data_IF_238716341731
#
_entry.id   IF_238716341731
#
_cell.length_a   1.000
_cell.length_b   1.000
_cell.length_c   1.000
_cell.angle_alpha   90.00
_cell.angle_beta   90.00
_cell.angle_gamma   90.00
#
_symmetry.space_group_name_H-M   'P 1'
#
loop_
_entity.id
_entity.type
_entity.pdbx_description
1 polymer ?
#
# COMPACT_ATOMS: atom_id res chain seq x y z
N UNK A 1 -24.01 -5.57 -13.43
CA UNK A 1 -23.12 -4.61 -12.83
C UNK A 1 -24.07 -4.28 -11.19
N UNK A 2 -24.82 -4.06 -11.10
CA UNK A 2 -25.95 -3.38 -9.65
C UNK A 2 -25.57 -4.61 -8.62
N UNK A 3 -25.80 -5.63 -8.54
CA UNK A 3 -25.73 -6.70 -7.42
C UNK A 3 -23.96 -6.70 -6.50
N UNK A 4 -22.92 -6.45 -7.63
CA UNK A 4 -21.34 -6.83 -7.29
C UNK A 4 -21.38 -5.47 -6.59
N UNK A 5 -21.53 -3.87 -7.52
CA UNK A 5 -21.30 -2.49 -6.94
C UNK A 5 -22.22 -2.41 -5.27
N UNK A 6 -23.41 -3.22 -5.25
CA UNK A 6 -23.91 -3.12 -3.72
C UNK A 6 -23.49 -3.50 -2.71
N UNK A 7 -23.18 -4.93 -2.90
CA UNK A 7 -22.61 -6.08 -2.00
C UNK A 7 -21.27 -5.50 -1.40
N UNK A 8 -20.19 -5.20 -2.53
CA UNK A 8 -19.05 -4.53 -2.23
C UNK A 8 -18.97 -3.58 -1.93
N UNK A 9 -19.94 -2.15 -2.35
CA UNK A 9 -19.89 -0.90 -1.61
C UNK A 9 -20.33 -0.90 0.10
N UNK A 10 -21.13 -2.00 0.24
CA UNK A 10 -20.90 -1.88 1.83
C UNK A 10 -19.93 -2.56 2.65
N UNK A 11 -18.97 -2.88 2.27
CA UNK A 11 -17.45 -3.38 2.39
C UNK A 11 -16.87 -2.81 2.42
N UNK A 12 -16.89 -2.02 1.48
CA UNK A 12 -15.85 -1.45 1.27
C UNK A 12 -16.31 0.35 2.40
N UNK A 13 -17.61 0.26 2.61
CA UNK A 13 -18.35 1.36 3.37
C UNK A 13 -17.71 0.94 4.42
N UNK A 14 -17.76 -0.60 5.41
CA UNK A 14 -17.77 -0.77 6.54
C UNK A 14 -16.49 -0.85 6.77
N UNK A 15 -15.35 -1.05 5.84
CA UNK A 15 -14.02 -0.82 6.49
C UNK A 15 -13.82 0.60 6.07
N UNK A 16 -14.09 1.09 5.77
CA UNK A 16 -13.65 2.97 5.53
C UNK A 16 -14.10 3.38 7.22
N UNK A 17 -15.58 3.23 7.50
CA UNK A 17 -16.11 3.69 8.48
C UNK A 17 -15.63 3.10 9.71
N UNK A 18 -15.00 1.82 9.88
CA UNK A 18 -14.37 1.13 11.01
C UNK A 18 -13.04 1.96 11.23
N UNK A 19 -12.23 2.20 10.29
CA UNK A 19 -10.94 3.36 10.12
C UNK A 19 -11.23 4.45 10.27
N UNK A 20 -12.32 5.14 10.09
CA UNK A 20 -12.41 6.55 10.09
C UNK A 20 -13.38 6.18 11.82
N UNK A 21 -13.52 5.59 12.11
CA UNK A 21 -13.56 5.53 13.70
C UNK A 21 -12.52 5.27 14.52
N UNK A 22 -11.78 4.81 14.28
CA UNK A 22 -10.80 4.54 14.92
C UNK A 22 -9.89 5.73 14.79
N UNK A 23 -10.30 6.73 14.28
CA UNK A 23 -8.76 7.90 12.98
C UNK A 23 -9.93 9.05 14.21
N UNK A 24 -11.00 9.01 14.52
CA UNK A 24 -11.63 10.00 15.25
C UNK A 24 -11.59 9.82 16.46
N UNK A 25 -11.53 8.91 17.23
CA UNK A 25 -11.08 8.18 18.95
C UNK A 25 -9.84 8.99 19.32
N UNK A 26 -8.33 8.53 17.95
CA UNK A 26 -7.16 8.91 18.08
C UNK A 26 -7.46 10.33 18.02
N UNK A 27 -7.75 11.58 16.88
CA UNK A 27 -7.91 13.05 17.30
C UNK A 27 -8.28 13.36 18.62
N UNK A 28 -9.61 12.84 19.10
CA UNK A 28 -10.43 13.43 20.42
C UNK A 28 -9.39 13.32 21.25
N UNK A 29 -8.38 12.30 21.20
CA UNK A 29 -7.44 11.50 22.04
C UNK A 29 -6.13 13.22 22.22
N UNK A 30 -6.12 13.34 21.07
CA UNK A 30 -5.16 14.49 20.80
C UNK A 30 -5.92 15.77 21.32
N UNK A 31 -6.78 15.90 21.51
CA UNK A 31 -7.60 17.21 21.33
C UNK A 31 -7.51 17.55 22.89
N UNK A 32 -7.88 15.97 23.38
CA UNK A 32 -7.97 16.20 24.89
C UNK A 32 -6.39 16.58 26.05
N UNK A 33 -5.55 15.32 25.27
CA UNK A 33 -4.30 15.90 25.21
C UNK A 33 -3.31 17.33 25.39
N UNK A 34 -4.18 18.44 24.11
CA UNK A 34 -3.67 19.19 24.04
C UNK A 34 -4.56 20.63 25.29
N UNK A 35 -5.68 20.57 25.34
CA UNK A 35 -6.31 21.27 27.07
C UNK A 35 -5.88 20.75 27.97
N UNK A 36 -5.34 19.25 28.31
CA UNK A 36 -5.15 19.11 29.75
C UNK A 36 -3.42 19.46 29.74
N UNK A 37 -3.06 19.79 28.94
CA UNK A 37 -0.84 19.93 28.99
C UNK A 37 -1.13 20.85 30.34
N UNK A 38 -1.88 22.32 30.74
CA UNK A 38 -1.82 22.44 32.07
C UNK A 38 -2.24 21.72 33.24
N UNK A 39 -2.29 20.59 33.25
CA UNK A 39 -2.57 20.08 34.36
C UNK A 39 -1.23 19.09 34.97
N UNK A 40 -0.89 19.15 36.37
CA UNK A 40 0.23 18.44 36.83
C UNK A 40 -0.26 17.18 37.11
N UNK A 41 -1.29 16.29 36.36
CA UNK A 41 -1.37 15.21 37.03
C UNK A 41 -0.64 14.36 36.18
N UNK A 42 0.82 13.32 36.63
CA UNK A 42 2.11 12.58 35.90
C UNK A 42 0.84 11.05 35.28
N UNK A 43 0.41 10.73 36.23
CA UNK A 43 -1.16 9.64 35.92
C UNK A 43 -2.01 9.46 34.67
N UNK A 44 -2.35 11.08 34.25
CA UNK A 44 -3.15 10.99 33.14
C UNK A 44 -2.27 11.29 32.34
N UNK A 45 -1.21 12.07 32.32
CA UNK A 45 -0.40 12.16 31.16
C UNK A 45 0.22 10.62 31.00
N UNK A 46 0.32 9.56 31.58
CA UNK A 46 1.08 8.56 31.19
C UNK A 46 -0.29 7.50 30.79
N UNK A 47 -1.20 7.57 31.38
CA UNK A 47 -2.77 6.49 30.58
C UNK A 47 -2.88 7.84 29.50
N UNK A 48 -2.90 9.35 28.75
CA UNK A 48 -3.01 8.83 27.58
C UNK A 48 -2.36 8.88 26.44
N UNK A 49 -0.90 9.08 27.28
CA UNK A 49 0.47 8.18 26.31
C UNK A 49 -0.07 6.97 25.89
N UNK A 50 -0.39 5.82 26.78
CA UNK A 50 -0.33 5.06 26.90
C UNK A 50 -1.74 4.41 25.81
N UNK A 51 -2.54 5.21 25.75
CA UNK A 51 -4.11 4.98 25.23
C UNK A 51 -3.96 5.23 23.51
N UNK A 52 -2.91 6.26 23.32
CA UNK A 52 -2.41 6.91 22.13
C UNK A 52 -1.59 5.78 21.38
N UNK A 53 -0.81 5.07 22.09
CA UNK A 53 -0.04 4.40 21.41
C UNK A 53 -1.26 2.98 20.90
N UNK A 54 -1.92 2.64 21.93
CA UNK A 54 -2.85 1.43 21.77
C UNK A 54 -3.46 2.11 20.30
N UNK A 55 -4.04 2.94 20.21
CA UNK A 55 -4.79 3.35 18.97
C UNK A 55 -3.88 3.49 17.92
N UNK A 56 -2.98 4.21 18.24
CA UNK A 56 -1.94 3.97 16.95
C UNK A 56 -1.59 2.63 16.12
N UNK A 57 -1.57 1.74 17.31
CA UNK A 57 -1.15 0.35 17.03
C UNK A 57 -2.66 -0.34 16.22
N UNK A 58 -3.33 -0.14 16.91
CA UNK A 58 -5.05 -0.91 16.14
C UNK A 58 -4.84 0.26 15.06
N UNK A 59 -4.72 1.50 14.58
CA UNK A 59 -5.25 2.08 13.64
C UNK A 59 -4.25 1.76 12.09
N UNK A 60 -2.92 1.31 12.39
CA UNK A 60 -2.07 0.60 11.77
C UNK A 60 -2.66 -0.89 11.26
N UNK A 61 -2.75 -1.58 12.38
CA UNK A 61 -3.60 -3.19 12.20
C UNK A 61 -4.27 -3.06 11.48
N UNK A 62 -5.74 -2.16 11.37
CA UNK A 62 -6.70 -2.41 10.60
C UNK A 62 -6.83 -1.48 9.19
N UNK A 63 -5.64 -0.55 9.00
CA UNK A 63 -5.11 -0.57 8.12
C UNK A 63 -4.88 -1.70 6.76
N UNK A 64 -3.96 -2.15 8.02
CA UNK A 64 -3.22 -3.59 6.99
C UNK A 64 -4.35 -4.97 6.60
N UNK A 65 -5.25 -4.96 7.61
CA UNK A 65 -5.88 -6.25 7.75
C UNK A 65 -7.00 -5.23 6.03
N UNK A 66 -7.49 -4.15 6.42
CA UNK A 66 -8.77 -3.55 5.23
C UNK A 66 -8.31 -3.47 4.24
N UNK A 67 -6.60 -3.43 3.78
CA UNK A 67 -6.01 -3.54 2.53
C UNK A 67 -6.26 -4.91 1.80
N UNK A 68 -5.74 -6.20 2.88
CA UNK A 68 -5.88 -7.57 2.61
C UNK A 68 -7.16 -8.24 2.30
N UNK A 69 -8.11 -7.29 3.02
CA UNK A 69 -9.34 -8.01 3.24
C UNK A 69 -10.04 -7.48 2.03
N UNK A 70 -9.64 -6.34 1.35
CA UNK A 70 -10.02 -5.72 0.04
C UNK A 70 -9.97 -6.79 -1.15
N UNK A 71 -8.52 -7.03 -1.15
CA UNK A 71 -8.20 -7.75 -2.29
C UNK A 71 -8.75 -9.03 -1.92
N UNK A 72 -8.86 -9.90 -1.10
CA UNK A 72 -9.92 -11.36 -0.16
C UNK A 72 -11.56 -10.99 -0.90
N UNK A 73 -12.13 -9.66 -0.74
CA UNK A 73 -13.51 -9.67 -0.85
C UNK A 73 -13.25 -9.34 -2.89
N UNK A 74 -12.49 -9.10 -3.68
CA UNK A 74 -12.09 -8.79 -5.12
C UNK A 74 -12.46 -10.41 -5.39
N UNK A 75 -11.71 -11.41 -4.97
CA UNK A 75 -11.25 -12.65 -5.27
C UNK A 75 -12.79 -13.56 -5.18
N UNK A 76 -13.05 -13.34 -3.97
CA UNK A 76 -14.33 -14.34 -3.42
C UNK A 76 -15.57 -13.72 -3.59
N UNK A 77 -15.81 -12.04 -3.61
CA UNK A 77 -17.17 -11.97 -3.31
C UNK A 77 -17.93 -12.11 -1.84
N UNK A 78 -16.97 -12.16 -0.72
CA UNK A 78 -17.61 -12.31 0.23
C UNK A 78 -17.42 -11.29 1.41
N UNK A 79 -18.23 -11.29 2.06
CA UNK A 79 -18.61 -9.79 3.52
C UNK A 79 -17.14 -9.58 4.32
N UNK A 80 -16.88 -8.21 4.64
CA UNK A 80 -15.63 -7.58 4.91
C UNK A 80 -15.13 -8.70 5.88
N UNK A 81 -16.23 -8.94 7.26
CA UNK A 81 -15.27 -9.70 8.65
C UNK A 81 -14.89 -11.19 8.03
N UNK A 82 -15.60 -11.82 6.97
CA UNK A 82 -15.16 -13.18 6.64
C UNK A 82 -13.68 -12.97 5.70
N UNK A 83 -13.81 -11.98 4.66
CA UNK A 83 -12.96 -11.77 4.06
C UNK A 83 -11.37 -11.51 4.33
N UNK A 84 -11.97 -10.78 5.49
CA UNK A 84 -10.32 -9.91 6.60
C UNK A 84 -9.93 -11.31 7.37
N UNK A 85 -11.07 -12.37 8.12
CA UNK A 85 -10.33 -13.47 8.57
C UNK A 85 -9.92 -14.35 7.52
N UNK A 86 -10.27 -14.63 6.68
CA UNK A 86 -9.75 -15.72 5.47
C UNK A 86 -8.53 -15.01 5.27
N UNK A 87 -8.08 -14.01 4.49
CA UNK A 87 -7.21 -13.39 4.42
C UNK A 87 -6.10 -13.15 5.60
N UNK A 88 -6.22 -12.92 6.35
CA UNK A 88 -5.76 -12.90 7.61
C UNK A 88 -5.04 -14.07 7.95
N UNK A 89 -5.94 -15.32 8.14
CA UNK A 89 -5.70 -16.72 8.27
C UNK A 89 -4.03 -17.00 6.81
N UNK A 90 -4.29 -16.45 5.83
CA UNK A 90 -3.76 -17.05 4.53
C UNK A 90 -2.27 -16.65 4.50
N UNK A 91 -2.57 -15.17 5.14
CA UNK A 91 -1.54 -14.31 5.22
C UNK A 91 -0.48 -14.85 6.42
N UNK A 92 -0.72 -15.15 7.53
CA UNK A 92 -0.10 -15.82 8.94
C UNK A 92 0.20 -16.90 8.46
N UNK A 93 -0.21 -17.98 7.72
CA UNK A 93 0.68 -19.18 7.28
C UNK A 93 1.33 -19.10 6.55
N UNK A 94 1.54 -18.18 6.25
CA UNK A 94 2.64 -17.87 4.67
C UNK A 94 3.45 -16.53 5.28
N UNK A 95 3.83 -16.20 6.15
CA UNK A 95 4.49 -15.01 7.11
C UNK A 95 5.84 -14.86 6.40
N UNK A 96 6.50 -15.75 6.27
CA UNK A 96 8.22 -15.78 5.66
C UNK A 96 7.44 -14.95 3.93
N UNK A 97 6.96 -15.31 3.80
CA UNK A 97 6.55 -14.97 2.41
C UNK A 97 6.04 -13.49 2.10
N UNK A 98 5.36 -13.18 2.72
CA UNK A 98 4.61 -12.13 3.06
C UNK A 98 5.82 -11.00 2.95
N UNK A 99 6.51 -11.25 4.34
CA UNK A 99 7.48 -10.39 4.97
C UNK A 99 8.61 -10.12 4.23
N UNK A 100 9.14 -10.90 3.29
CA UNK A 100 10.06 -10.89 2.27
C UNK A 100 9.62 -10.26 0.95
N UNK A 101 8.45 -10.39 0.54
CA UNK A 101 8.41 -9.64 -0.56
C UNK A 101 7.93 -8.06 -0.63
N UNK A 102 7.39 -8.00 0.81
CA UNK A 102 7.05 -6.51 1.73
C UNK A 102 8.08 -6.01 1.53
N UNK A 103 9.30 -6.35 2.43
CA UNK A 103 10.53 -5.60 2.38
C UNK A 103 11.12 -5.82 0.69
N UNK A 104 11.08 -6.54 -0.15
CA UNK A 104 11.74 -6.15 -1.64
C UNK A 104 10.71 -5.03 -2.60
N UNK A 105 9.68 -5.30 -2.23
CA UNK A 105 8.60 -4.38 -3.04
C UNK A 105 8.34 -2.92 -2.31
N UNK A 106 9.22 -2.96 -1.01
CA UNK A 106 9.30 -1.27 -0.34
C UNK A 106 10.41 -0.60 -0.58
N UNK A 107 11.76 -1.70 -0.84
CA UNK A 107 12.75 -1.16 -1.16
C UNK A 107 12.79 -0.76 -2.81
N UNK A 108 12.17 -2.20 -3.83
CA UNK A 108 12.19 -1.38 -5.34
C UNK A 108 11.13 -0.10 -5.70
N UNK A 109 10.26 0.04 -4.68
CA UNK A 109 9.27 1.26 -5.01
C UNK A 109 10.03 2.78 -4.33
N UNK A 110 10.81 2.61 -3.44
CA UNK A 110 11.96 3.51 -2.36
C UNK A 110 12.62 4.14 -3.84
N UNK A 111 12.96 3.16 -4.05
CA UNK A 111 14.14 3.38 -5.24
C UNK A 111 13.92 4.18 -6.81
N UNK A 112 12.50 3.57 -6.92
CA UNK A 112 12.05 4.08 -7.91
C UNK A 112 11.58 5.68 -7.68
N UNK A 113 10.92 5.47 -6.79
CA UNK A 113 10.23 7.32 -6.55
C UNK A 113 11.30 7.55 -6.26
N UNK A 114 12.50 7.65 -6.25
CA UNK A 114 13.56 8.26 -5.28
C UNK A 114 14.37 8.94 -6.76
N UNK A 115 14.67 7.47 -7.72
CA UNK A 115 15.13 8.06 -9.23
C UNK A 115 14.02 9.05 -10.22
N UNK A 116 12.81 8.68 -10.27
CA UNK A 116 12.08 9.65 -10.93
C UNK A 116 11.93 11.11 -10.40
N UNK A 117 11.87 10.80 -8.51
CA UNK A 117 11.89 12.48 -7.70
C UNK A 117 13.17 13.36 -8.71
N UNK A 118 13.90 12.84 -8.53
CA UNK A 118 15.55 12.89 -8.88
C UNK A 118 15.99 13.58 -10.26
N UNK A 119 15.10 12.53 -11.06
CA UNK A 119 15.62 13.46 -12.06
C UNK A 119 14.55 13.92 -12.89
N UNK A 120 13.13 14.33 -12.38
CA UNK A 120 12.45 15.62 -12.81
C UNK A 120 12.67 16.72 -12.22
N UNK A 121 13.82 16.71 -10.56
CA UNK A 121 13.94 17.61 -10.21
C UNK A 121 15.43 17.90 -10.63
N UNK A 122 16.38 17.08 -11.40
CA UNK A 122 17.53 17.73 -11.78
C UNK A 122 17.11 18.12 -13.21
N UNK A 123 16.43 17.72 -13.94
CA UNK A 123 15.72 18.06 -15.46
C UNK A 123 15.18 19.76 -15.48
N UNK A 124 14.41 19.79 -14.24
CA UNK A 124 14.04 21.40 -13.29
C UNK A 124 15.10 22.16 -13.71
N UNK A 125 15.96 22.15 -12.65
CA UNK A 125 17.29 22.95 -12.52
C UNK A 125 18.26 23.26 -13.29
N UNK A 126 17.99 22.33 -14.35
CA UNK A 126 18.67 22.49 -15.61
C UNK A 126 18.34 23.57 -16.51
N UNK A 127 16.81 23.28 -16.43
CA UNK A 127 15.86 24.09 -16.85
C UNK A 127 15.85 25.72 -16.75
N UNK A 128 15.96 25.20 -15.39
CA UNK A 128 15.82 27.34 -14.85
C UNK A 128 16.89 27.62 -14.33
N UNK A 129 18.04 27.18 -14.53
CA UNK A 129 19.36 27.57 -14.58
C UNK A 129 19.83 28.00 -15.96
N UNK A 130 19.23 27.66 -16.82
CA UNK A 130 19.35 28.18 -18.40
C UNK A 130 20.42 27.69 -19.02
N UNK A 131 20.77 26.47 -18.44
CA UNK A 131 22.00 25.37 -18.54
C UNK A 131 21.54 24.69 -20.34
N UNK A 132 20.37 24.63 -20.18
CA UNK A 132 19.26 24.02 -21.26
C UNK A 132 18.34 24.59 -21.82
N UNK A 133 18.80 25.24 -23.10
CA UNK A 133 17.73 25.88 -24.29
C UNK A 133 16.27 24.63 -24.61
N UNK A 134 15.30 24.81 -24.67
CA UNK A 134 14.35 24.18 -25.26
C UNK A 134 13.79 25.05 -26.31
N UNK A 135 14.12 24.82 -27.58
CA UNK A 135 13.46 25.40 -28.45
C UNK A 135 12.11 25.66 -28.04
N UNK A 136 10.94 24.94 -27.71
CA UNK A 136 9.84 25.35 -27.59
C UNK A 136 8.91 25.86 -26.18
N UNK A 137 10.08 26.65 -25.63
CA UNK A 137 9.71 27.10 -24.14
C UNK A 137 10.00 28.57 -24.04
N UNK A 138 9.42 29.37 -23.35
CA UNK A 138 9.67 30.63 -23.37
C UNK A 138 11.06 30.72 -21.92
N UNK A 139 12.16 31.55 -22.23
CA UNK A 139 12.96 31.54 -21.59
C UNK A 139 12.56 32.36 -20.24
N UNK A 140 12.41 31.55 -19.05
CA UNK A 140 11.96 32.10 -17.61
C UNK A 140 13.61 32.75 -17.20
N UNK A 141 13.30 34.38 -17.39
CA UNK A 141 14.73 35.37 -16.11
C UNK A 141 13.79 35.41 -15.14
N UNK A 142 14.13 34.36 -14.13
CA UNK A 142 13.61 34.68 -12.83
C UNK A 142 14.83 34.87 -11.91
N UNK A 143 14.47 35.54 -10.89
CA UNK A 143 15.15 36.98 -10.30
C UNK A 143 15.48 35.42 -8.82
N UNK A 144 14.60 34.58 -8.91
CA UNK A 144 14.79 33.21 -8.00
C UNK A 144 14.58 31.97 -8.17
N UNK A 145 15.21 31.57 -9.13
CA UNK A 145 15.29 30.20 -9.61
C UNK A 145 15.76 29.13 -9.35
N UNK A 146 15.73 28.83 -7.96
CA UNK A 146 14.76 27.60 -6.82
C UNK A 146 13.80 27.67 -6.51
N UNK A 147 13.06 28.63 -6.45
CA UNK A 147 11.96 28.18 -5.69
C UNK A 147 11.27 27.56 -6.59
N UNK A 148 10.97 27.56 -8.27
CA UNK A 148 10.08 26.25 -8.72
C UNK A 148 10.56 24.88 -8.90
N UNK A 149 12.18 25.23 -9.10
CA UNK A 149 12.94 23.91 -8.74
C UNK A 149 12.03 23.30 -7.24
N UNK A 150 11.91 23.81 -6.31
CA UNK A 150 11.64 23.44 -4.60
C UNK A 150 10.36 23.10 -4.78
N UNK A 151 9.59 23.83 -5.85
CA UNK A 151 8.13 23.11 -5.87
C UNK A 151 8.18 22.23 -6.84
N UNK A 152 9.34 22.06 -8.03
CA UNK A 152 8.50 20.61 -8.60
C UNK A 152 9.18 19.73 -8.04
N UNK A 153 10.28 19.57 -7.04
CA UNK A 153 11.07 18.81 -6.33
C UNK A 153 9.82 18.09 -4.70
N UNK A 154 8.76 18.77 -4.55
CA UNK A 154 7.48 18.66 -3.59
C UNK A 154 6.59 17.97 -4.60
N UNK A 155 5.93 18.71 -5.90
CA UNK A 155 5.27 17.87 -6.41
C UNK A 155 5.23 16.76 -7.27
N UNK A 156 6.47 16.84 -7.62
CA UNK A 156 7.04 15.29 -8.23
C UNK A 156 6.89 14.34 -7.19
N UNK A 157 6.94 14.47 -6.15
CA UNK A 157 7.58 13.30 -5.43
C UNK A 157 6.15 13.04 -4.35
N UNK A 158 4.89 14.02 -4.69
CA UNK A 158 3.50 13.44 -4.07
C UNK A 158 2.86 12.40 -4.97
N UNK A 159 2.90 13.38 -6.51
CA UNK A 159 2.69 12.56 -7.54
C UNK A 159 2.95 11.19 -7.59
N UNK A 160 4.56 11.52 -7.25
CA UNK A 160 5.26 9.98 -7.56
C UNK A 160 4.46 9.04 -6.85
N UNK A 161 4.58 9.34 -5.12
CA UNK A 161 3.84 8.49 -4.33
C UNK A 161 2.55 8.04 -4.49
N UNK A 162 1.07 8.70 -4.63
CA UNK A 162 0.25 8.40 -5.32
C UNK A 162 0.65 7.23 -6.28
N UNK A 163 0.98 7.16 -7.26
CA UNK A 163 0.99 6.54 -8.36
C UNK A 163 1.74 5.29 -8.00
N UNK A 164 2.68 5.03 -6.83
CA UNK A 164 3.60 4.11 -6.59
C UNK A 164 2.68 3.18 -5.56
N UNK A 165 1.58 4.17 -4.86
CA UNK A 165 1.02 3.43 -4.19
C UNK A 165 -0.21 2.35 -4.72
N UNK A 166 -0.81 2.58 -5.74
CA UNK A 166 -1.38 1.70 -6.75
C UNK A 166 -0.13 0.83 -7.51
N UNK A 167 1.04 0.65 -7.34
CA UNK A 167 1.78 -0.20 -7.51
C UNK A 167 1.60 -1.41 -6.78
N UNK A 168 2.23 -0.70 -5.71
CA UNK A 168 2.08 -1.72 -4.24
C UNK A 168 0.82 -2.15 -3.69
N UNK A 169 -0.31 -1.64 -4.58
CA UNK A 169 -1.77 -2.66 -4.59
C UNK A 169 -1.84 -3.43 -5.10
N UNK A 170 -0.90 -3.77 -6.31
CA UNK A 170 -0.99 -4.56 -8.14
C UNK A 170 -0.48 -5.50 -7.42
N UNK A 171 1.18 -5.23 -6.83
CA UNK A 171 1.54 -6.39 -6.39
C UNK A 171 1.34 -7.28 -4.88
N UNK A 172 0.84 -6.66 -4.22
CA UNK A 172 0.02 -7.50 -2.92
C UNK A 172 -1.29 -8.22 -3.72
N UNK A 173 -1.72 -7.72 -4.78
CA UNK A 173 -2.93 -8.49 -5.20
C UNK A 173 -2.21 -9.63 -5.81
N UNK A 174 -1.60 -9.39 -6.85
CA UNK A 174 -0.85 -10.70 -7.30
C UNK A 174 -0.70 -11.48 -6.61
N UNK A 175 0.17 -11.31 -5.24
CA UNK A 175 0.88 -12.10 -4.24
C UNK A 175 -0.10 -12.61 -3.43
N UNK A 176 -1.53 -11.96 -3.17
CA UNK A 176 -2.16 -12.61 -2.52
C UNK A 176 -3.20 -14.21 -3.39
N UNK A 177 -3.44 -13.44 -4.71
CA UNK A 177 -3.83 -14.53 -5.94
C UNK A 177 -2.59 -15.61 -5.89
N UNK A 178 -1.73 -15.68 -5.53
CA UNK A 178 -0.48 -16.69 -5.74
C UNK A 178 -0.17 -17.23 -4.12
N UNK A 179 -0.73 -16.59 -2.87
CA UNK A 179 -1.00 -17.38 -1.80
C UNK A 179 -2.04 -18.41 -2.11
N UNK A 180 -2.95 -18.05 -2.63
CA UNK A 180 -4.39 -18.69 -2.47
C UNK A 180 -4.02 -19.75 -3.70
N UNK A 181 -4.03 -19.64 -4.50
CA UNK A 181 -3.20 -20.83 -6.06
C UNK A 181 -2.15 -21.60 -4.88
N UNK A 182 -1.00 -21.23 -4.30
CA UNK A 182 -0.69 -21.88 -3.71
C UNK A 182 -1.01 -23.23 -2.82
N UNK A 183 -2.44 -22.12 -1.90
CA UNK A 183 -2.95 -23.40 -0.57
C UNK A 183 -4.08 -24.58 -1.66
N UNK A 184 -4.44 -23.72 -2.28
CA UNK A 184 -5.95 -24.92 -2.65
C UNK A 184 -5.69 -25.68 -4.22
N UNK A 185 -4.18 -25.34 -4.78
CA UNK A 185 -3.67 -26.21 -5.62
C UNK A 185 -2.41 -26.69 -5.52
N UNK A 186 -2.38 -28.26 -5.87
CA UNK A 186 -1.28 -29.10 -6.04
C UNK A 186 -0.47 -29.57 -7.01
N UNK A 187 -0.91 -28.60 -8.01
CA UNK A 187 -0.30 -28.81 -9.38
C UNK A 187 -0.60 -30.18 -10.37
N UNK A 188 -1.44 -31.29 -9.71
CA UNK A 188 -1.83 -32.20 -10.62
C UNK A 188 -2.98 -31.79 -11.71
N UNK A 189 -3.22 -33.20 -12.67
CA UNK A 189 -3.99 -32.22 -13.28
C UNK A 189 -5.58 -32.52 -13.04
N UNK A 190 -5.99 -32.73 -11.90
CA UNK A 190 -6.95 -32.40 -11.45
C UNK A 190 -7.23 -30.89 -10.53
N UNK A 191 -5.55 -30.18 -9.76
CA UNK A 191 -5.83 -29.15 -9.67
C UNK A 191 -4.62 -28.18 -9.75
N UNK A 192 -4.45 -28.26 -11.17
CA UNK A 192 -3.54 -26.98 -11.55
C UNK A 192 -3.11 -25.94 -10.75
N UNK A 193 -2.07 -25.24 -11.06
CA UNK A 193 -1.46 -24.38 -10.64
C UNK A 193 -2.07 -23.59 -11.68
N UNK A 194 -2.33 -22.41 -11.32
CA UNK A 194 -3.02 -21.20 -12.39
C UNK A 194 -2.20 -20.05 -12.34
N UNK A 195 -0.64 -20.17 -11.09
CA UNK A 195 -0.25 -18.93 -11.43
C UNK A 195 1.25 -18.69 -12.85
N UNK A 196 1.33 -18.01 -13.08
CA UNK A 196 2.30 -17.32 -14.32
C UNK A 196 3.55 -17.96 -14.44
N UNK A 197 3.75 -18.79 -15.68
CA UNK A 197 4.94 -19.52 -15.78
C UNK A 197 5.92 -18.78 -14.95
N UNK A 198 6.44 -17.22 -15.04
CA UNK A 198 8.05 -16.94 -14.39
C UNK A 198 7.71 -17.21 -13.09
N UNK A 199 6.49 -16.94 -12.52
CA UNK A 199 6.27 -17.17 -11.04
C UNK A 199 6.39 -18.24 -10.48
N UNK A 200 6.02 -19.86 -11.18
CA UNK A 200 6.21 -21.21 -10.93
C UNK A 200 7.50 -21.19 -11.14
N UNK A 201 8.31 -20.88 -12.27
CA UNK A 201 9.75 -21.10 -12.54
C UNK A 201 10.62 -21.07 -11.14
N UNK A 202 10.31 -19.22 -10.60
CA UNK A 202 10.69 -18.87 -9.69
C UNK A 202 10.74 -19.48 -8.04
N UNK A 203 9.46 -20.41 -8.22
CA UNK A 203 9.18 -21.00 -7.19
C UNK A 203 9.19 -22.33 -6.85
N UNK A 204 9.57 -23.18 -8.08
CA UNK A 204 10.06 -24.18 -8.40
C UNK A 204 9.36 -25.38 -7.99
N UNK A 205 7.48 -24.52 -8.90
CA UNK A 205 6.16 -25.13 -8.60
C UNK A 205 6.31 -25.43 -9.92
N UNK A 206 6.12 -26.61 -10.32
CA UNK A 206 5.14 -27.18 -11.74
C UNK A 206 3.92 -27.86 -11.75
N UNK A 207 3.24 -27.93 -12.94
CA UNK A 207 2.11 -28.89 -12.95
C UNK A 207 2.61 -30.47 -13.44
N UNK A 208 1.87 -31.26 -13.02
CA UNK A 208 2.39 -32.65 -12.93
C UNK A 208 2.11 -32.86 -15.06
N UNK A 209 1.27 -32.34 -15.51
CA UNK A 209 0.99 -33.00 -17.29
C UNK A 209 1.70 -31.87 -18.29
N UNK A 210 2.89 -30.62 -17.41
CA UNK A 210 3.51 -30.07 -18.14
C UNK A 210 5.00 -30.93 -18.72
N UNK A 211 5.03 -31.53 -17.86
CA UNK A 211 6.26 -32.34 -18.48
C UNK A 211 5.87 -33.85 -19.34
N UNK A 212 4.83 -34.10 -19.75
CA UNK A 212 3.97 -35.16 -20.85
C UNK A 212 4.54 -34.91 -22.05
N UNK A 213 4.60 -33.48 -22.05
CA UNK A 213 5.00 -32.50 -23.56
C UNK A 213 5.95 -32.10 -24.02
N UNK A 214 7.08 -32.66 -23.79
CA UNK A 214 8.32 -32.13 -24.56
C UNK A 214 9.38 -33.29 -24.85
#
# INVERSE_FOLDING_TARGET
MGRAVRYNLGSLAFGSLLLAIVKFIRAILEFLQKRLYGAENVVLKFLYRALQCWFYILENFLKFLTKRAYIMIAMYGKGFCRSARDSFSLVARNVVRVVVLDRVTTFLLFTGKATITLATTALAFFYFTGRVEVDSLPKVQLYYDFLPVIIVFIGSYYICDTFFDVYEMGVNTIFLCFLEDSENNDGSAQKPFYMSAPLKKILGKKNEFSDVGT
#
